data_IF_275620301990
#
_entry.id   IF_275620301990
#
_cell.length_a   1.000
_cell.length_b   1.000
_cell.length_c   1.000
_cell.angle_alpha   90.00
_cell.angle_beta   90.00
_cell.angle_gamma   90.00
#
_symmetry.space_group_name_H-M   'P 1'
#
loop_
_entity.id
_entity.type
_entity.pdbx_description
1 polymer ?
#
# COMPACT_ATOMS: atom_id res chain seq x y z
N UNK A 1 16.33 -11.69 -4.79
CA UNK A 1 16.13 -12.07 -3.58
C UNK A 1 17.13 -12.05 -2.52
N UNK A 2 18.04 -12.60 -2.87
CA UNK A 2 19.04 -12.87 -1.78
C UNK A 2 19.46 -11.42 -1.23
N UNK A 3 19.75 -10.04 -2.17
CA UNK A 3 19.53 -8.83 -1.72
C UNK A 3 18.82 -8.26 -1.02
N UNK A 4 17.48 -8.84 -1.42
CA UNK A 4 16.09 -8.72 -0.91
C UNK A 4 16.06 -9.01 0.90
N UNK A 5 16.09 -10.09 0.66
CA UNK A 5 16.81 -10.66 2.47
C UNK A 5 17.18 -9.85 3.14
N UNK A 6 18.50 -9.53 2.62
CA UNK A 6 19.90 -8.77 3.63
C UNK A 6 18.95 -7.55 3.67
N UNK A 7 18.32 -6.78 3.01
CA UNK A 7 17.40 -5.62 3.02
C UNK A 7 16.61 -5.92 4.49
N UNK A 8 15.04 -6.81 3.96
CA UNK A 8 14.44 -6.97 4.93
C UNK A 8 15.31 -7.54 6.62
N UNK A 9 16.05 -8.50 6.40
CA UNK A 9 16.88 -8.48 7.77
C UNK A 9 17.63 -6.73 8.43
N UNK A 10 18.22 -5.62 7.20
CA UNK A 10 18.69 -4.81 7.66
C UNK A 10 17.27 -4.12 8.11
N UNK A 11 16.55 -3.99 7.80
CA UNK A 11 15.46 -3.53 8.46
C UNK A 11 15.00 -3.83 9.59
N UNK A 12 14.70 -5.36 9.96
CA UNK A 12 14.41 -5.77 11.40
C UNK A 12 15.03 -5.27 12.32
N UNK A 13 16.54 -5.34 11.99
CA UNK A 13 17.53 -5.03 13.00
C UNK A 13 17.66 -3.50 13.72
N UNK A 14 17.64 -2.74 12.43
CA UNK A 14 17.20 -1.42 12.65
C UNK A 14 16.62 -1.00 13.58
N UNK A 15 14.92 -1.89 13.37
CA UNK A 15 13.56 -1.22 13.99
C UNK A 15 13.79 -1.76 15.40
N UNK A 16 14.12 -2.82 16.15
CA UNK A 16 14.85 -3.57 16.87
C UNK A 16 15.82 -2.87 17.69
N UNK A 17 17.05 -2.28 17.19
CA UNK A 17 17.98 -1.59 17.82
C UNK A 17 17.15 -0.26 18.67
N UNK A 18 16.81 0.29 17.20
CA UNK A 18 15.84 1.76 17.78
C UNK A 18 14.65 1.16 18.98
N UNK A 19 14.09 0.17 19.19
CA UNK A 19 13.20 0.62 19.86
C UNK A 19 13.37 -0.23 21.53
N UNK A 20 14.93 -1.01 21.34
CA UNK A 20 15.70 -1.66 22.19
C UNK A 20 15.60 -0.01 23.08
N UNK A 21 16.65 0.94 22.34
CA UNK A 21 17.14 2.20 22.35
C UNK A 21 15.97 2.66 23.52
N UNK A 22 14.73 3.68 22.33
CA UNK A 22 13.95 3.97 23.02
C UNK A 22 13.39 3.36 23.81
N UNK A 23 13.23 1.97 24.27
CA UNK A 23 12.28 1.63 25.13
C UNK A 23 13.24 1.18 26.29
N UNK A 24 14.32 1.37 26.11
CA UNK A 24 15.39 1.34 27.00
C UNK A 24 15.11 2.71 28.14
N UNK A 25 15.35 3.82 27.30
CA UNK A 25 15.20 5.36 28.01
C UNK A 25 13.91 5.67 28.50
N UNK A 26 12.61 5.16 27.98
CA UNK A 26 11.57 5.06 28.68
C UNK A 26 11.31 4.44 29.86
N UNK A 27 12.01 3.10 30.01
CA UNK A 27 11.86 1.77 31.31
C UNK A 27 12.75 3.18 32.23
N UNK A 28 13.86 3.16 32.19
CA UNK A 28 15.13 4.05 32.81
C UNK A 28 14.62 5.27 33.29
N UNK A 29 13.54 6.07 32.90
CA UNK A 29 13.07 7.11 33.24
C UNK A 29 11.85 7.33 32.54
N UNK A 30 10.86 6.62 33.62
CA UNK A 30 9.13 6.76 32.97
C UNK A 30 8.26 8.00 32.86
N UNK A 31 8.82 8.77 33.30
CA UNK A 31 8.52 10.35 32.80
C UNK A 31 8.83 10.98 32.17
N UNK A 32 9.56 10.39 31.20
CA UNK A 32 9.80 10.90 29.49
C UNK A 32 10.88 11.64 29.96
N UNK A 33 11.76 11.85 30.67
CA UNK A 33 12.83 13.24 30.73
C UNK A 33 13.64 13.22 30.20
N UNK A 34 14.67 11.58 29.79
CA UNK A 34 15.34 11.11 28.78
C UNK A 34 15.48 11.06 27.53
N UNK A 35 13.63 11.64 27.36
CA UNK A 35 13.21 11.56 26.13
C UNK A 35 12.77 12.85 25.38
N UNK A 36 12.86 14.05 26.21
CA UNK A 36 13.17 15.25 26.45
C UNK A 36 11.14 15.81 25.97
N UNK A 37 10.43 14.62 26.86
CA UNK A 37 9.06 14.82 26.80
C UNK A 37 8.25 14.70 28.31
N UNK A 38 7.13 14.80 28.55
CA UNK A 38 6.31 15.01 30.11
C UNK A 38 5.50 13.88 29.61
N UNK A 39 4.73 13.74 30.65
CA UNK A 39 4.07 12.27 30.66
C UNK A 39 2.51 12.75 30.49
N UNK A 40 2.59 14.19 30.22
CA UNK A 40 0.79 15.32 29.45
C UNK A 40 0.71 14.67 28.36
N UNK A 41 1.82 14.43 27.49
CA UNK A 41 1.29 14.26 26.06
C UNK A 41 0.96 12.26 26.18
N UNK A 42 0.54 11.50 27.33
CA UNK A 42 -0.15 10.16 27.54
C UNK A 42 -1.38 10.62 27.96
N UNK A 43 -2.17 12.00 27.91
CA UNK A 43 -3.38 12.24 28.44
C UNK A 43 -4.14 11.46 27.94
N UNK A 44 -4.60 11.24 26.15
CA UNK A 44 -5.09 10.62 25.31
C UNK A 44 -5.39 8.91 25.48
N UNK A 45 -4.37 8.17 26.38
CA UNK A 45 -4.15 7.22 26.30
C UNK A 45 -4.22 6.29 27.71
N UNK A 46 -4.13 5.20 28.28
CA UNK A 46 -4.08 4.56 29.14
C UNK A 46 -3.00 4.56 30.18
N UNK A 47 -2.25 4.98 30.30
CA UNK A 47 -0.85 4.50 30.77
C UNK A 47 -0.76 6.77 31.52
N UNK A 48 -0.08 6.38 32.74
CA UNK A 48 0.28 7.33 33.20
C UNK A 48 1.77 8.10 33.76
N UNK A 49 2.68 6.69 32.86
CA UNK A 49 3.96 6.92 32.47
C UNK A 49 4.65 6.45 31.45
N UNK A 50 5.66 6.61 30.53
CA UNK A 50 6.54 5.69 29.17
C UNK A 50 6.99 4.30 30.16
N UNK A 51 6.10 3.53 31.61
CA UNK A 51 7.04 2.22 31.46
C UNK A 51 6.60 1.06 31.20
N UNK A 52 5.39 1.24 30.69
CA UNK A 52 4.47 -0.05 30.01
C UNK A 52 4.83 0.15 28.70
N UNK A 53 4.51 1.39 27.82
CA UNK A 53 5.00 1.47 26.53
C UNK A 53 6.24 0.84 26.83
N UNK A 54 7.41 1.50 27.33
CA UNK A 54 9.52 1.16 27.21
C UNK A 54 9.34 -0.10 27.12
N UNK A 55 8.91 -0.99 28.39
CA UNK A 55 8.20 -2.54 28.04
C UNK A 55 8.13 -3.09 26.90
N UNK A 56 7.11 -2.33 26.41
CA UNK A 56 6.28 -3.33 25.16
C UNK A 56 7.55 -2.60 23.56
N UNK A 57 8.25 -1.64 23.91
CA UNK A 57 9.27 -0.98 22.93
C UNK A 57 10.53 -2.17 22.98
N UNK A 58 11.09 -2.89 23.94
CA UNK A 58 11.89 -3.62 24.13
C UNK A 58 11.81 -5.01 23.96
N UNK A 59 10.30 -5.46 24.89
CA UNK A 59 10.12 -6.88 24.38
C UNK A 59 9.62 -7.15 23.11
N UNK A 60 8.32 -6.52 22.61
CA UNK A 60 7.98 -7.12 21.37
C UNK A 60 8.40 -6.29 20.38
N UNK A 61 8.66 -5.00 20.02
CA UNK A 61 9.53 -4.16 19.20
C UNK A 61 10.87 -4.63 18.89
N UNK A 62 11.49 -4.75 20.28
CA UNK A 62 12.91 -4.69 19.84
C UNK A 62 13.76 -6.28 19.85
N UNK A 63 13.49 -7.16 20.90
CA UNK A 63 13.57 -8.09 21.26
C UNK A 63 13.10 -9.41 19.85
N UNK A 64 11.52 -9.01 19.79
CA UNK A 64 11.12 -9.62 18.45
C UNK A 64 11.52 -9.35 16.82
N UNK A 65 12.30 -7.70 16.88
CA UNK A 65 12.50 -8.01 15.17
C UNK A 65 13.84 -7.98 15.21
N UNK A 66 14.52 -8.13 16.23
CA UNK A 66 15.75 -8.40 16.37
C UNK A 66 16.01 -10.17 16.14
N UNK A 67 14.97 -10.54 16.79
CA UNK A 67 14.92 -12.32 16.37
C UNK A 67 14.55 -12.57 15.45
N UNK A 68 13.75 -12.17 14.71
CA UNK A 68 13.31 -11.73 12.82
C UNK A 68 14.29 -11.84 12.06
N UNK A 69 15.10 -10.64 12.36
CA UNK A 69 16.20 -10.30 11.41
C UNK A 69 17.31 -11.71 12.09
N UNK A 70 17.55 -12.14 13.08
CA UNK A 70 18.09 -13.47 12.99
C UNK A 70 17.39 -14.58 12.89
N UNK A 71 16.12 -15.41 12.64
CA UNK A 71 16.07 -16.14 11.63
C UNK A 71 15.47 -16.25 10.07
N UNK A 72 15.93 -14.73 9.67
CA UNK A 72 16.08 -14.14 8.29
C UNK A 72 17.92 -14.36 7.89
N UNK A 73 18.93 -14.30 8.97
CA UNK A 73 19.93 -14.41 8.73
C UNK A 73 20.22 -15.88 8.85
N UNK A 74 19.86 -16.84 9.09
CA UNK A 74 19.62 -18.85 9.01
C UNK A 74 19.27 -19.37 8.07
N UNK A 75 18.44 -18.20 6.71
CA UNK A 75 17.85 -18.18 5.97
C UNK A 75 19.00 -18.64 4.38
N UNK A 76 19.98 -17.71 4.92
CA UNK A 76 20.69 -16.83 3.77
C UNK A 76 21.42 -18.23 2.74
N UNK A 77 21.36 -19.37 3.44
CA UNK A 77 21.93 -20.79 3.22
C UNK A 77 21.13 -21.73 2.82
N UNK A 78 20.14 -21.59 1.51
CA UNK A 78 19.31 -22.83 1.23
C UNK A 78 18.12 -23.27 1.24
N UNK A 79 17.01 -22.85 2.61
CA UNK A 79 16.05 -23.11 2.35
C UNK A 79 14.97 -22.13 2.77
N UNK A 80 14.27 -21.65 1.84
CA UNK A 80 13.45 -20.94 2.42
C UNK A 80 12.42 -21.58 3.56
N UNK A 81 12.31 -20.32 4.57
CA UNK A 81 11.49 -20.53 5.49
C UNK A 81 10.18 -20.00 5.70
N UNK A 82 8.79 -20.56 5.00
CA UNK A 82 7.56 -19.44 4.98
C UNK A 82 7.39 -18.97 6.44
N UNK A 83 7.76 -19.77 7.73
CA UNK A 83 7.28 -19.23 8.95
C UNK A 83 8.40 -18.05 9.20
N UNK A 84 9.44 -17.65 8.94
CA UNK A 84 10.13 -16.83 8.93
C UNK A 84 9.51 -15.21 7.77
N UNK A 85 9.08 -15.56 7.06
CA UNK A 85 8.88 -14.43 5.91
C UNK A 85 7.15 -13.93 6.56
N UNK A 86 6.73 -15.29 7.26
CA UNK A 86 5.05 -14.69 7.80
C UNK A 86 5.48 -13.76 8.88
N UNK A 87 6.56 -14.32 10.21
CA UNK A 87 6.67 -13.49 11.45
C UNK A 87 7.54 -12.03 10.83
N UNK A 88 8.22 -12.19 9.90
CA UNK A 88 8.47 -10.55 9.36
C UNK A 88 7.49 -9.70 8.81
N UNK A 89 6.26 -10.52 8.24
CA UNK A 89 4.84 -9.59 7.78
C UNK A 89 4.58 -9.04 9.35
N UNK A 90 4.32 -10.49 10.07
CA UNK A 90 3.97 -9.97 11.29
C UNK A 90 4.02 -8.60 11.83
N UNK A 91 5.98 -8.76 12.41
CA UNK A 91 6.79 -7.86 13.29
C UNK A 91 6.40 -6.54 12.13
N UNK A 92 6.68 -6.24 11.38
CA UNK A 92 6.14 -5.65 10.31
C UNK A 92 4.61 -4.20 10.20
N UNK A 93 3.67 -5.48 10.70
CA UNK A 93 2.29 -5.24 10.54
C UNK A 93 2.06 -4.71 12.11
N UNK A 94 3.06 -5.57 13.11
CA UNK A 94 3.22 -4.74 15.03
C UNK A 94 3.43 -3.09 14.88
N UNK A 95 4.67 -3.40 14.57
CA UNK A 95 5.41 -1.59 14.41
C UNK A 95 4.48 -0.53 13.85
N UNK A 96 4.10 -1.03 12.60
CA UNK A 96 2.93 0.13 12.08
C UNK A 96 1.52 0.06 13.43
N UNK A 97 1.11 -0.80 13.76
CA UNK A 97 -0.26 -0.83 14.41
C UNK A 97 0.12 -0.31 15.97
N UNK A 98 1.53 -0.21 16.34
CA UNK A 98 2.34 0.78 17.63
C UNK A 98 2.31 1.94 17.23
N UNK A 99 2.90 2.05 16.41
CA UNK A 99 2.90 4.13 15.66
C UNK A 99 1.62 4.75 15.78
N UNK A 100 0.63 3.89 14.98
CA UNK A 100 -0.79 4.01 15.04
C UNK A 100 -1.79 4.56 16.48
N UNK A 101 -1.19 3.25 17.10
CA UNK A 101 -1.48 3.40 18.56
C UNK A 101 -1.29 4.62 19.48
N UNK A 102 0.39 4.90 19.26
CA UNK A 102 1.46 5.86 19.85
C UNK A 102 0.72 7.06 19.35
N UNK A 103 0.55 7.35 17.93
CA UNK A 103 0.15 9.03 17.82
C UNK A 103 -1.53 9.03 18.06
N UNK A 104 -2.69 8.17 18.19
CA UNK A 104 -3.68 8.37 19.23
C UNK A 104 -3.56 8.71 20.53
N UNK A 105 -2.28 8.26 21.50
CA UNK A 105 -2.22 8.64 22.43
C UNK A 105 -1.45 10.29 22.98
N UNK A 106 -0.53 10.07 21.84
CA UNK A 106 0.04 11.00 21.88
C UNK A 106 -0.76 12.80 21.41
N UNK A 107 -1.42 12.34 20.39
CA UNK A 107 -2.59 13.48 19.94
C UNK A 107 -1.43 13.62 19.38
N UNK A 108 -1.94 14.93 18.10
CA UNK A 108 -1.65 15.86 16.91
C UNK A 108 -0.74 16.31 16.87
N UNK A 109 -0.73 17.16 18.41
CA UNK A 109 0.42 18.27 18.44
C UNK A 109 1.96 17.90 19.00
N UNK A 110 1.77 16.90 19.20
CA UNK A 110 3.07 15.96 19.77
C UNK A 110 3.42 14.93 18.86
N UNK A 111 3.41 14.84 17.46
CA UNK A 111 3.79 13.35 16.91
C UNK A 111 4.86 14.53 15.92
N UNK A 112 6.19 13.68 16.09
CA UNK A 112 7.17 13.44 15.72
C UNK A 112 7.63 13.11 14.48
N UNK A 113 8.47 13.80 13.80
CA UNK A 113 9.00 13.12 12.41
C UNK A 113 9.51 11.66 12.43
N UNK A 114 10.03 11.19 13.35
CA UNK A 114 10.03 9.46 13.77
C UNK A 114 8.89 8.64 13.38
N UNK A 115 7.65 9.13 13.69
CA UNK A 115 6.37 8.29 13.81
C UNK A 115 6.25 8.03 12.20
N UNK A 116 6.52 9.08 11.38
CA UNK A 116 6.35 8.89 10.64
C UNK A 116 7.50 7.82 9.07
N UNK A 117 8.68 8.10 9.91
CA UNK A 117 10.02 6.98 9.46
C UNK A 117 9.39 5.46 9.72
N UNK A 118 9.20 5.60 11.14
CA UNK A 118 9.11 4.04 11.35
C UNK A 118 7.50 3.73 10.71
N UNK A 119 6.67 4.48 10.83
CA UNK A 119 5.61 4.05 10.17
C UNK A 119 6.08 3.40 8.50
N UNK A 120 6.84 4.41 7.82
CA UNK A 120 7.20 4.40 6.83
C UNK A 120 7.99 2.12 6.41
N UNK A 121 9.01 2.46 7.31
CA UNK A 121 10.02 0.92 7.41
C UNK A 121 8.85 -0.06 7.73
N UNK A 122 7.58 -0.23 8.49
CA UNK A 122 6.90 -1.09 8.73
C UNK A 122 6.32 -1.36 7.27
N UNK A 123 5.92 -0.24 6.93
CA UNK A 123 5.10 -0.39 4.94
C UNK A 123 5.67 -1.48 4.25
N UNK A 124 7.10 -0.57 4.24
CA UNK A 124 7.86 -1.08 3.33
C UNK A 124 8.37 -2.84 4.14
N UNK A 125 8.76 -3.32 5.53
CA UNK A 125 8.79 -4.18 5.56
C UNK A 125 7.59 -5.14 5.25
N UNK A 126 6.44 -5.07 5.42
CA UNK A 126 5.13 -5.38 5.04
C UNK A 126 5.63 -5.68 3.72
N UNK A 127 5.09 -4.80 2.77
CA UNK A 127 5.30 -5.16 1.32
C UNK A 127 7.01 -6.09 0.98
N UNK A 128 7.85 -5.82 1.63
CA UNK A 128 8.85 -6.72 0.97
C UNK A 128 8.74 -8.39 1.38
N UNK A 129 8.00 -8.10 2.54
CA UNK A 129 7.62 -10.03 3.22
C UNK A 129 6.59 -10.27 2.56
N UNK A 130 5.46 -9.43 1.94
CA UNK A 130 4.01 -10.18 1.13
C UNK A 130 5.31 -10.56 0.21
N UNK A 131 5.62 -9.42 -0.46
CA UNK A 131 6.36 -10.09 -2.21
C UNK A 131 7.27 -11.17 -1.77
N UNK A 132 8.05 -11.36 -1.07
CA UNK A 132 9.08 -12.84 -0.85
C UNK A 132 8.48 -13.72 -0.53
N UNK A 133 7.36 -13.65 -0.19
CA UNK A 133 6.06 -14.96 0.66
C UNK A 133 5.79 -15.73 -0.72
N UNK A 134 4.59 -14.31 -1.93
CA UNK A 134 4.56 -14.33 -2.87
C UNK A 134 5.64 -15.22 -4.05
N UNK A 135 6.48 -15.43 -4.36
CA UNK A 135 7.48 -15.32 -5.15
C UNK A 135 8.56 -16.30 -4.74
N UNK A 136 8.78 -16.54 -3.51
CA UNK A 136 9.10 -18.05 -2.96
C UNK A 136 8.36 -19.15 -2.36
N UNK A 137 7.23 -18.71 -2.35
CA UNK A 137 6.54 -20.02 -2.18
C UNK A 137 5.18 -19.73 -3.26
N UNK A 138 5.33 -19.65 -4.64
CA UNK A 138 4.87 -19.92 -5.68
C UNK A 138 3.33 -21.22 -5.52
N UNK A 139 1.96 -20.50 -5.42
CA UNK A 139 1.17 -21.91 -5.82
C UNK A 139 1.26 -22.71 -6.92
N UNK A 140 1.38 -24.10 -6.96
CA UNK A 140 1.59 -24.36 -8.09
C UNK A 140 0.19 -24.88 -8.38
N UNK A 141 -0.07 -24.45 -9.68
CA UNK A 141 -1.25 -24.96 -10.44
C UNK A 141 -0.90 -26.46 -10.56
N UNK A 142 -2.59 -27.53 -9.93
CA UNK A 142 -2.74 -28.99 -9.92
C UNK A 142 -2.90 -28.80 -11.95
N UNK A 143 -2.60 -29.84 -12.70
CA UNK A 143 -2.80 -30.44 -13.51
C UNK A 143 -4.38 -30.05 -13.70
N UNK A 144 -5.10 -29.79 -13.57
CA UNK A 144 -6.75 -29.69 -13.94
C UNK A 144 -7.46 -28.27 -13.83
N UNK A 145 -6.45 -26.82 -13.81
CA UNK A 145 -6.79 -25.72 -13.86
C UNK A 145 -6.55 -25.27 -12.70
N UNK A 146 -7.47 -23.34 -12.89
CA UNK A 146 -8.07 -23.07 -11.45
C UNK A 146 -8.85 -24.00 -10.57
N UNK A 147 -8.60 -23.55 -9.37
CA UNK A 147 -9.70 -24.55 -8.29
C UNK A 147 -10.11 -23.40 -7.16
N UNK A 148 -11.41 -23.77 -6.24
CA UNK A 148 -11.99 -23.02 -5.55
C UNK A 148 -10.49 -22.75 -4.46
N UNK A 149 -8.96 -23.18 -4.21
CA UNK A 149 -8.01 -22.74 -3.41
C UNK A 149 -7.48 -21.16 -4.29
N UNK A 150 -7.83 -20.92 -5.54
CA UNK A 150 -7.06 -19.67 -6.21
C UNK A 150 -7.92 -18.45 -6.04
N UNK A 151 -9.35 -18.70 -5.21
CA UNK A 151 -10.44 -17.63 -5.39
C UNK A 151 -9.37 -16.92 -3.84
N UNK A 152 -8.36 -17.45 -2.64
CA UNK A 152 -8.04 -17.52 -1.52
C UNK A 152 -6.47 -16.92 -1.97
N UNK A 153 -6.08 -17.11 -2.76
CA UNK A 153 -4.62 -17.17 -3.28
C UNK A 153 -4.31 -15.15 -2.71
N UNK A 154 -3.24 -15.28 -2.43
CA UNK A 154 -2.63 -13.90 -1.53
C UNK A 154 -3.78 -12.98 -1.15
N UNK A 155 -5.06 -13.20 -0.74
CA UNK A 155 -5.90 -12.62 -0.22
C UNK A 155 -5.61 -12.30 1.51
N UNK A 156 -4.95 -13.03 1.78
CA UNK A 156 -4.15 -13.03 3.60
C UNK A 156 -3.20 -12.09 3.16
N UNK A 157 -2.33 -11.78 2.45
CA UNK A 157 -1.87 -10.55 2.62
C UNK A 157 -2.02 -9.23 2.19
N UNK A 158 -3.29 -9.34 1.40
CA UNK A 158 -4.19 -8.59 0.92
C UNK A 158 -4.56 -7.49 2.19
N UNK A 159 -5.21 -8.95 2.69
CA UNK A 159 -6.21 -8.10 4.06
C UNK A 159 -5.38 -7.15 4.96
N UNK A 160 -4.19 -7.86 5.61
CA UNK A 160 -3.29 -7.79 6.22
C UNK A 160 -2.42 -6.14 5.89
N UNK A 161 -2.33 -6.39 4.52
CA UNK A 161 -1.82 -4.83 3.97
C UNK A 161 -2.49 -3.69 3.92
N UNK A 162 -3.92 -4.03 3.55
CA UNK A 162 -5.21 -2.82 3.74
C UNK A 162 -5.08 -2.50 5.09
N UNK A 163 -5.14 -3.20 5.81
CA UNK A 163 -5.69 -2.92 7.23
C UNK A 163 -4.57 -2.45 7.95
N UNK A 164 -3.45 -2.38 7.07
CA UNK A 164 -2.38 -1.02 8.03
C UNK A 164 -2.16 -0.09 7.46
N UNK A 165 -2.82 0.09 5.82
CA UNK A 165 -2.60 1.17 5.22
C UNK A 165 -3.17 2.20 5.16
N UNK A 166 -4.86 1.70 5.22
CA UNK A 166 -5.86 2.56 6.18
C UNK A 166 -5.53 3.47 6.95
N UNK A 167 -5.45 2.78 8.36
CA UNK A 167 -5.23 3.71 9.18
C UNK A 167 -3.69 4.77 8.98
N UNK A 168 -2.74 3.68 8.77
CA UNK A 168 -1.29 4.16 8.00
C UNK A 168 -1.80 5.84 7.17
N UNK A 169 -2.39 6.08 6.09
CA UNK A 169 -3.11 6.82 5.26
C UNK A 169 -3.60 8.08 5.55
N UNK A 170 -4.46 7.57 6.88
CA UNK A 170 -5.26 8.74 7.61
C UNK A 170 -4.33 9.06 8.71
N UNK A 171 -3.57 8.27 9.34
CA UNK A 171 -2.31 8.97 10.46
C UNK A 171 -1.45 10.34 9.46
N UNK A 172 -1.25 9.54 8.26
CA UNK A 172 -0.18 10.45 7.95
C UNK A 172 -0.89 11.99 7.23
N UNK A 173 -2.20 11.76 6.78
CA UNK A 173 -2.90 13.03 6.25
C UNK A 173 -2.87 13.71 7.17
N UNK A 174 -3.41 13.72 8.54
CA UNK A 174 -4.02 14.23 9.73
C UNK A 174 -2.53 15.23 10.59
N UNK A 175 -1.35 14.48 9.78
CA UNK A 175 -0.44 15.51 10.27
C UNK A 175 0.05 17.17 9.47
N UNK A 176 -0.92 17.54 8.11
CA UNK A 176 -1.20 18.53 7.98
C UNK A 176 -2.54 18.87 7.00
N UNK A 177 -3.73 18.24 7.71
CA UNK A 177 -4.91 18.54 7.20
C UNK A 177 -5.29 19.87 6.34
N UNK A 178 -6.47 19.81 5.58
CA UNK A 178 -6.91 21.18 5.31
C UNK A 178 -7.85 21.41 6.04
N UNK A 179 -7.81 22.61 6.05
CA UNK A 179 -9.34 23.49 6.82
C UNK A 179 -10.27 23.81 6.38
N UNK A 180 -10.27 23.33 5.06
CA UNK A 180 -11.56 23.99 4.02
C UNK A 180 -11.99 23.09 3.62
N UNK A 181 -13.44 23.71 3.22
CA UNK A 181 -14.98 22.86 2.72
C UNK A 181 -14.95 23.24 1.60
N UNK A 182 -14.84 21.55 0.58
CA UNK A 182 -15.11 22.30 -1.08
C UNK A 182 -16.29 21.09 -1.06
N UNK A 183 -17.05 21.43 -1.83
CA UNK A 183 -18.30 21.07 -2.08
C UNK A 183 -18.91 19.84 -0.74
N UNK A 184 -19.44 21.14 0.26
CA UNK A 184 -20.03 20.40 1.32
C UNK A 184 -19.15 19.53 2.40
N UNK A 185 -18.06 18.84 2.19
CA UNK A 185 -17.44 18.04 2.76
C UNK A 185 -15.89 19.23 3.05
N UNK A 186 -15.21 18.38 4.22
CA UNK A 186 -13.93 18.81 4.54
C UNK A 186 -13.11 17.66 4.18
N UNK A 187 -11.80 17.75 4.16
CA UNK A 187 -10.50 17.07 3.72
C UNK A 187 -10.48 16.03 4.39
N UNK A 188 -11.14 15.93 5.59
CA UNK A 188 -11.19 14.51 6.17
C UNK A 188 -12.51 13.68 5.47
N UNK A 189 -12.96 13.79 5.41
CA UNK A 189 -14.84 13.38 4.61
C UNK A 189 -14.12 13.05 3.01
N UNK A 190 -13.45 13.95 2.32
CA UNK A 190 -12.99 13.81 1.06
C UNK A 190 -11.87 12.61 1.49
N UNK A 191 -10.88 12.44 2.15
CA UNK A 191 -10.01 11.33 2.26
C UNK A 191 -10.33 10.09 2.56
N UNK A 192 -11.38 10.12 3.49
CA UNK A 192 -12.45 8.97 3.82
C UNK A 192 -13.14 8.16 2.49
N UNK A 193 -13.52 9.06 1.58
CA UNK A 193 -14.36 8.97 0.60
C UNK A 193 -12.88 8.19 -1.02
N UNK A 194 -11.81 8.54 -0.80
CA UNK A 194 -10.91 8.52 -1.80
C UNK A 194 -10.46 7.34 -1.35
N UNK A 195 -9.93 7.42 0.08
CA UNK A 195 -9.94 5.71 0.52
C UNK A 195 -10.73 4.73 -0.02
N UNK A 196 -11.97 4.76 0.41
CA UNK A 196 -13.00 4.28 0.40
C UNK A 196 -13.05 3.62 -0.68
N UNK A 197 -13.40 4.18 -2.14
CA UNK A 197 -13.25 4.10 -3.63
C UNK A 197 -12.63 3.42 -3.52
N UNK A 198 -11.52 3.93 -3.74
CA UNK A 198 -10.20 3.19 -3.83
C UNK A 198 -10.21 1.82 -3.36
N UNK A 199 -10.47 1.12 -2.18
CA UNK A 199 -10.44 0.08 -1.26
C UNK A 199 -12.10 -0.65 -2.23
N UNK A 200 -12.93 -0.66 -2.04
CA UNK A 200 -14.27 -0.93 -2.84
C UNK A 200 -13.54 -1.18 -4.51
N UNK A 201 -12.92 -0.33 -4.97
CA UNK A 201 -12.71 -0.63 -6.40
C UNK A 201 -11.76 -1.95 -6.60
N UNK A 202 -10.37 -1.71 -5.79
CA UNK A 202 -9.84 -3.09 -5.98
C UNK A 202 -10.19 -4.58 -5.44
N UNK A 203 -11.47 -4.07 -4.25
CA UNK A 203 -12.00 -5.54 -3.78
C UNK A 203 -12.81 -5.95 -4.73
N UNK A 204 -13.49 -5.24 -5.66
CA UNK A 204 -14.28 -5.45 -7.01
C UNK A 204 -13.56 -6.22 -7.80
N UNK A 205 -12.56 -5.62 -8.26
CA UNK A 205 -11.76 -6.62 -9.41
C UNK A 205 -10.77 -7.82 -9.09
N UNK A 206 -10.69 -7.70 -7.18
CA UNK A 206 -10.22 -8.90 -7.37
C UNK A 206 -11.71 -9.91 -7.39
N UNK A 207 -12.48 -9.90 -6.27
CA UNK A 207 -13.60 -10.77 -6.85
C UNK A 207 -13.61 -10.86 -7.98
N UNK A 208 -13.97 -9.85 -8.90
CA UNK A 208 -14.25 -10.32 -10.52
C UNK A 208 -13.72 -11.13 -11.00
N UNK A 209 -11.71 -10.89 -10.64
CA UNK A 209 -10.79 -11.51 -11.82
C UNK A 209 -11.07 -13.20 -10.69
N UNK A 210 -11.06 -13.30 -9.63
CA UNK A 210 -10.87 -14.37 -8.94
C UNK A 210 -12.37 -15.28 -9.31
N UNK A 211 -13.15 -15.33 -9.37
CA UNK A 211 -14.26 -15.81 -9.35
C UNK A 211 -14.73 -15.72 -11.22
N UNK A 212 -13.71 -15.10 -11.78
CA UNK A 212 -13.92 -15.51 -13.48
C UNK A 212 -12.70 -16.02 -13.87
N UNK A 213 -11.86 -16.10 -13.26
CA UNK A 213 -10.97 -17.39 -13.07
C UNK A 213 -11.41 -18.62 -12.87
N UNK A 214 -12.33 -19.22 -12.11
CA UNK A 214 -12.66 -20.11 -10.81
C UNK A 214 -13.57 -20.79 -11.84
N UNK A 215 -14.66 -19.69 -11.75
CA UNK A 215 -15.94 -20.17 -11.77
C UNK A 215 -16.53 -19.75 -13.56
N UNK A 216 -15.48 -18.76 -14.24
CA UNK A 216 -16.02 -18.12 -15.21
C UNK A 216 -17.35 -17.29 -15.54
N UNK A 217 -17.69 -16.71 -13.89
CA UNK A 217 -18.65 -16.45 -13.38
C UNK A 217 -19.53 -15.40 -14.26
N UNK A 218 -18.60 -14.06 -14.68
CA UNK A 218 -19.35 -13.18 -15.42
C UNK A 218 -19.43 -13.72 -16.74
N UNK A 219 -18.84 -14.96 -17.11
CA UNK A 219 -19.26 -14.87 -18.51
C UNK A 219 -20.36 -15.98 -18.52
N UNK A 220 -20.81 -17.08 -17.69
CA UNK A 220 -22.14 -17.24 -17.58
C UNK A 220 -23.18 -16.94 -16.72
N UNK A 221 -23.03 -15.47 -16.47
CA UNK A 221 -24.08 -14.94 -16.03
C UNK A 221 -24.59 -13.82 -17.31
N UNK A 222 -23.70 -13.36 -18.14
CA UNK A 222 -23.80 -12.39 -19.33
C UNK A 222 -23.50 -12.72 -20.10
N UNK A 223 -22.61 -13.67 -20.70
CA UNK A 223 -22.56 -14.63 -22.04
C UNK A 223 -21.50 -13.56 -22.45
N UNK A 224 -21.83 -13.05 -23.58
CA UNK A 224 -20.93 -11.64 -24.37
C UNK A 224 -20.58 -10.50 -23.83
N UNK A 225 -21.53 -10.76 -22.88
CA UNK A 225 -21.76 -9.52 -22.64
C UNK A 225 -20.45 -9.11 -21.19
N UNK A 226 -20.06 -10.24 -20.86
CA UNK A 226 -19.20 -9.97 -19.56
C UNK A 226 -18.41 -9.41 -19.42
N UNK A 227 -17.09 -8.86 -20.70
CA UNK A 227 -16.46 -7.85 -20.43
C UNK A 227 -16.93 -6.70 -20.62
N UNK A 228 -18.15 -6.15 -21.15
CA UNK A 228 -18.61 -4.74 -21.53
C UNK A 228 -19.25 -4.11 -19.77
N UNK A 229 -19.73 -5.27 -19.25
CA UNK A 229 -20.35 -5.03 -18.44
C UNK A 229 -19.30 -4.87 -17.25
N UNK A 230 -18.35 -5.41 -16.97
CA UNK A 230 -17.51 -5.39 -15.95
C UNK A 230 -16.65 -3.96 -16.58
N UNK A 231 -16.57 -3.51 -18.01
CA UNK A 231 -16.09 -2.22 -18.30
C UNK A 231 -17.04 -1.10 -17.60
N UNK A 232 -18.10 -1.63 -17.87
CA UNK A 232 -19.26 -0.20 -17.36
C UNK A 232 -18.66 -0.37 -15.70
N UNK A 233 -18.60 -1.50 -15.18
CA UNK A 233 -18.22 -1.22 -13.64
C UNK A 233 -17.31 -0.74 -13.30
N UNK A 234 -16.53 -1.36 -14.10
CA UNK A 234 -14.77 -0.48 -13.67
C UNK A 234 -14.61 0.58 -13.72
N UNK A 235 -14.67 1.16 -15.02
CA UNK A 235 -14.31 2.87 -15.33
C UNK A 235 -15.43 3.76 -14.32
N UNK A 236 -16.30 4.08 -13.94
CA UNK A 236 -16.77 4.37 -13.16
C UNK A 236 -15.86 4.76 -11.71
N UNK A 237 -15.40 3.73 -11.32
CA UNK A 237 -14.36 3.82 -10.02
C UNK A 237 -13.26 4.12 -10.49
N UNK A 238 -12.32 4.34 -11.25
CA UNK A 238 -11.53 4.86 -12.20
C UNK A 238 -11.35 6.48 -12.34
N UNK A 239 -12.54 6.81 -12.62
CA UNK A 239 -12.54 7.86 -12.67
C UNK A 239 -12.90 8.77 -11.42
N UNK A 240 -13.69 8.01 -10.23
CA UNK A 240 -14.35 8.71 -8.87
C UNK A 240 -12.89 8.56 -8.05
N UNK A 241 -12.23 7.64 -8.47
CA UNK A 241 -10.64 7.63 -7.55
C UNK A 241 -9.92 8.77 -8.19
N UNK A 242 -9.83 9.48 -9.19
CA UNK A 242 -9.49 11.01 -9.54
C UNK A 242 -10.51 12.46 -9.43
N UNK A 243 -11.30 12.24 -9.06
CA UNK A 243 -12.33 12.81 -8.49
C UNK A 243 -12.37 13.19 -7.46
N UNK A 244 -12.15 11.67 -6.32
CA UNK A 244 -12.28 12.00 -5.33
C UNK A 244 -10.94 12.93 -4.24
N UNK A 245 -10.05 12.09 -5.21
CA UNK A 245 -8.55 13.23 -5.15
C UNK A 245 -8.78 14.30 -5.09
N UNK A 246 -9.32 14.89 -6.47
CA UNK A 246 -8.61 16.31 -6.41
C UNK A 246 -9.83 16.70 -5.30
N UNK A 247 -11.33 16.33 -4.96
CA UNK A 247 -11.97 17.23 -3.65
C UNK A 247 -10.80 17.27 -2.56
N UNK A 248 -10.04 16.03 -2.16
CA UNK A 248 -8.75 15.81 -1.08
C UNK A 248 -8.03 17.19 -1.64
N UNK A 249 -7.55 17.68 -2.52
CA UNK A 249 -6.44 18.47 -3.07
C UNK A 249 -6.84 19.48 -2.78
N UNK A 250 -8.34 20.00 -3.38
CA UNK A 250 -8.88 21.23 -3.20
C UNK A 250 -9.61 21.94 -1.82
N UNK A 251 -9.90 20.91 -0.91
CA UNK A 251 -10.11 21.30 0.44
C UNK A 251 -8.83 21.20 1.36
N UNK A 252 -7.75 20.83 0.84
CA UNK A 252 -5.97 20.87 1.68
C UNK A 252 -5.36 21.86 0.97
N UNK A 253 -5.42 22.67 -0.05
CA UNK A 253 -4.71 23.41 -0.90
C UNK A 253 -4.04 23.94 -0.14
N UNK A 254 -2.01 23.99 -0.57
CA UNK A 254 -1.58 24.58 -0.02
C UNK A 254 -1.14 24.61 1.56
N UNK A 255 -1.33 23.04 1.70
CA UNK A 255 -0.94 22.36 3.21
C UNK A 255 0.36 21.71 2.86
N UNK A 256 0.90 21.35 1.80
CA UNK A 256 2.24 20.55 1.71
C UNK A 256 3.35 21.85 2.25
N UNK A 257 4.08 21.09 2.90
CA UNK A 257 5.44 22.62 3.69
C UNK A 257 6.39 22.46 2.72
N UNK A 258 5.89 22.64 1.69
CA UNK A 258 7.06 22.83 0.41
C UNK A 258 6.77 24.64 -0.49
N UNK A 259 7.79 25.00 -1.00
CA UNK A 259 6.88 26.36 -1.77
C UNK A 259 5.93 26.06 -2.58
N UNK A 260 5.10 27.03 -2.91
CA UNK A 260 3.97 26.48 -3.80
C UNK A 260 4.00 26.29 -5.20
N UNK A 261 5.12 27.73 -5.46
CA UNK A 261 6.20 27.13 -7.09
C UNK A 261 6.26 25.74 -7.39
N UNK A 262 7.29 24.61 -6.13
CA UNK A 262 7.94 23.83 -6.58
C UNK A 262 6.95 22.63 -6.32
N UNK A 263 5.57 23.08 -5.46
CA UNK A 263 5.14 21.80 -5.86
C UNK A 263 4.38 22.01 -7.12
N UNK A 264 3.45 22.64 -7.45
CA UNK A 264 2.80 23.22 -8.97
C UNK A 264 4.17 22.62 -9.95
N UNK A 265 5.19 22.83 -10.19
CA UNK A 265 6.04 22.42 -11.07
C UNK A 265 6.26 21.12 -10.93
N UNK A 266 6.80 20.32 -9.95
CA UNK A 266 6.43 18.86 -9.81
C UNK A 266 5.34 18.26 -10.06
N UNK A 267 4.60 18.78 -9.76
CA UNK A 267 3.22 18.27 -10.55
C UNK A 267 2.44 18.13 -11.39
N UNK A 268 3.19 19.25 -12.22
CA UNK A 268 3.01 19.13 -13.58
C UNK A 268 3.64 18.52 -14.38
N UNK A 269 4.98 18.60 -14.22
CA UNK A 269 6.03 17.19 -14.50
C UNK A 269 5.75 15.77 -14.11
N UNK A 270 5.48 15.80 -13.30
CA UNK A 270 4.57 14.22 -12.74
C UNK A 270 3.47 13.91 -13.69
N UNK A 271 2.56 14.74 -14.54
CA UNK A 271 1.46 14.26 -15.16
C UNK A 271 1.68 14.24 -17.26
N UNK A 272 2.97 14.77 -17.27
CA UNK A 272 3.72 14.11 -18.15
C UNK A 272 4.06 12.60 -18.83
N UNK A 273 4.14 11.95 -17.95
CA UNK A 273 5.07 10.32 -18.01
C UNK A 273 3.33 9.82 -17.54
N UNK A 274 2.37 10.43 -16.91
CA UNK A 274 1.18 10.06 -16.77
C UNK A 274 0.06 9.77 -17.78
N UNK A 275 -0.05 11.04 -18.58
CA UNK A 275 -0.59 11.52 -19.85
C UNK A 275 -0.09 10.49 -20.95
N UNK A 276 0.87 10.30 -21.06
CA UNK A 276 1.99 9.65 -22.36
C UNK A 276 1.58 8.21 -22.28
N UNK A 277 1.89 7.65 -21.05
CA UNK A 277 1.45 6.20 -20.77
C UNK A 277 -0.22 5.58 -20.92
N UNK A 278 -0.88 6.54 -20.34
CA UNK A 278 -2.70 6.80 -20.92
C UNK A 278 -2.92 6.91 -22.83
N UNK A 279 -2.42 7.90 -22.98
CA UNK A 279 -1.90 7.40 -24.43
C UNK A 279 -1.21 6.41 -25.08
N UNK A 280 -0.43 6.39 -24.41
CA UNK A 280 0.06 4.24 -25.00
C UNK A 280 -0.80 3.45 -24.70
N UNK A 281 -1.79 3.28 -23.70
CA UNK A 281 -2.82 2.38 -23.61
C UNK A 281 -3.96 2.66 -24.61
N UNK A 282 -4.76 3.72 -24.69
CA UNK A 282 -5.65 3.84 -26.15
C UNK A 282 -4.55 3.39 -27.05
N UNK A 283 -3.69 3.98 -27.45
CA UNK A 283 -3.14 3.43 -28.88
C UNK A 283 -2.27 2.48 -29.43
N UNK A 284 -1.82 1.91 -28.53
CA UNK A 284 -1.08 0.32 -28.30
C UNK A 284 -1.55 -0.68 -27.87
N UNK A 285 -1.46 -0.50 -26.77
CA UNK A 285 -2.46 -1.88 -25.44
C UNK A 285 -3.65 -2.11 -25.53
N UNK A 286 -4.64 -1.49 -25.75
CA UNK A 286 -6.10 -1.35 -26.10
C UNK A 286 -6.82 -1.50 -24.96
N UNK A 287 -7.80 -0.40 -24.68
CA UNK A 287 -8.69 -0.36 -23.36
C UNK A 287 -8.98 -1.85 -23.05
N UNK A 288 -9.63 -2.96 -23.74
CA UNK A 288 -10.01 -4.11 -23.52
C UNK A 288 -9.17 -4.95 -22.73
N UNK A 289 -7.93 -4.92 -23.63
CA UNK A 289 -7.02 -5.50 -22.57
C UNK A 289 -6.46 -5.23 -21.30
N UNK A 290 -6.03 -3.63 -21.42
CA UNK A 290 -6.00 -3.08 -20.07
C UNK A 290 -7.28 -3.50 -19.09
N UNK A 291 -8.63 -3.94 -19.47
CA UNK A 291 -9.10 -4.40 -17.91
C UNK A 291 -8.92 -5.82 -17.24
N UNK A 292 -8.10 -6.21 -17.86
CA UNK A 292 -7.57 -7.78 -17.53
C UNK A 292 -8.90 -8.69 -18.36
N UNK A 293 -8.77 -8.32 -20.01
CA UNK A 293 -9.37 -8.97 -20.83
C UNK A 293 -8.96 -10.52 -20.97
N UNK A 294 -7.38 -10.74 -20.84
CA UNK A 294 -7.31 -11.93 -20.57
C UNK A 294 -7.84 -13.06 -19.31
N UNK A 295 -8.50 -12.48 -18.73
CA UNK A 295 -9.50 -13.27 -17.83
C UNK A 295 -10.22 -13.85 -18.31
N UNK A 296 -10.86 -12.93 -19.51
CA UNK A 296 -11.99 -13.47 -20.23
C UNK A 296 -12.09 -13.91 -21.40
N UNK A 297 -10.94 -13.44 -22.53
CA UNK A 297 -11.02 -14.21 -23.76
C UNK A 297 -9.57 -14.62 -23.81
N UNK A 298 -9.40 -15.95 -24.45
CA UNK A 298 -7.33 -16.43 -24.77
C UNK A 298 -7.30 -15.76 -25.92
N UNK A 299 -7.91 -14.64 -26.74
CA UNK A 299 -6.92 -13.62 -28.00
C UNK A 299 -6.40 -12.97 -27.20
N UNK A 300 -6.53 -12.60 -25.72
CA UNK A 300 -5.27 -11.63 -25.28
C UNK A 300 -4.52 -12.33 -24.06
N UNK A 301 -4.73 -13.63 -24.22
CA UNK A 301 -3.52 -14.35 -23.43
C UNK A 301 -2.46 -14.73 -24.26
N UNK A 302 -2.96 -15.17 -25.55
CA UNK A 302 -2.18 -15.50 -27.02
C UNK A 302 -1.21 -14.24 -27.81
N UNK A 303 -1.85 -12.95 -27.38
CA UNK A 303 -1.19 -12.07 -27.86
C UNK A 303 0.33 -11.47 -26.73
N UNK A 304 1.27 -11.55 -28.26
CA UNK A 304 2.86 -10.79 -27.00
C UNK A 304 2.52 -9.59 -26.15
N UNK A 305 3.79 -10.15 -25.76
CA UNK A 305 3.22 -8.39 -24.59
C UNK A 305 3.95 -7.34 -25.39
N UNK A 306 3.11 -5.82 -24.94
CA UNK A 306 3.57 -4.79 -25.70
C UNK A 306 4.44 -4.10 -25.30
N UNK A 307 5.02 -3.35 -26.63
CA UNK A 307 6.83 -2.94 -26.38
C UNK A 307 7.15 -1.45 -26.74
N UNK A 308 6.02 -0.88 -27.43
CA UNK A 308 5.87 0.35 -28.27
C UNK A 308 5.03 1.47 -27.04
N UNK A 309 5.68 2.51 -26.93
CA UNK A 309 5.32 3.51 -26.31
C UNK A 309 5.46 3.69 -24.59
N UNK A 310 4.86 3.66 -24.13
CA UNK A 310 5.57 3.30 -21.92
C UNK A 310 5.91 2.20 -21.78
N UNK A 311 5.57 0.95 -22.16
CA UNK A 311 5.40 -0.32 -22.36
C UNK A 311 7.21 -0.56 -23.02
N UNK A 312 7.82 0.41 -23.67
CA UNK A 312 9.02 -0.03 -24.18
C UNK A 312 9.78 0.43 -22.47
N UNK A 313 9.50 0.80 -21.56
CA UNK A 313 10.17 1.60 -20.26
C UNK A 313 9.84 0.68 -19.39
N UNK A 314 8.49 0.08 -19.35
CA UNK A 314 8.55 -0.58 -18.03
C UNK A 314 7.11 -1.51 -18.64
N UNK A 315 7.51 -3.15 -18.14
CA UNK A 315 6.54 -4.41 -18.26
C UNK A 315 5.26 -3.95 -17.76
N UNK A 316 5.23 -3.34 -16.58
CA UNK A 316 4.05 -2.58 -16.19
C UNK A 316 4.22 -1.30 -15.86
N UNK A 317 3.76 -0.32 -17.04
CA UNK A 317 4.21 0.75 -17.20
C UNK A 317 2.75 1.44 -16.51
N UNK A 318 1.64 0.86 -16.69
CA UNK A 318 0.30 1.42 -15.82
C UNK A 318 0.03 1.58 -14.65
N UNK A 319 0.52 0.23 -13.82
CA UNK A 319 1.05 0.56 -12.51
C UNK A 319 2.46 1.39 -12.35
N UNK A 320 3.18 1.68 -13.00
CA UNK A 320 4.28 2.47 -12.92
C UNK A 320 4.10 4.15 -12.65
N UNK A 321 3.77 4.32 -13.97
CA UNK A 321 3.55 5.37 -14.60
C UNK A 321 1.74 6.12 -14.51
N UNK A 322 1.34 5.48 -14.78
CA UNK A 322 -0.56 6.26 -14.98
C UNK A 322 -0.59 6.90 -13.40
N UNK A 323 -0.58 5.82 -12.54
CA UNK A 323 -0.47 6.66 -11.19
C UNK A 323 0.46 7.89 -10.69
N UNK A 324 1.24 8.21 -11.57
CA UNK A 324 1.87 9.69 -11.20
C UNK A 324 0.99 10.72 -11.15
N UNK A 325 0.28 10.57 -12.67
CA UNK A 325 -1.14 11.23 -12.49
C UNK A 325 -1.63 11.89 -10.87
N UNK A 326 -1.90 10.81 -10.45
CA UNK A 326 -2.74 11.08 -8.86
C UNK A 326 -1.76 11.80 -8.06
N UNK A 327 -0.09 11.76 -8.21
CA UNK A 327 0.76 12.77 -7.10
C UNK A 327 0.93 14.00 -7.72
N UNK A 328 0.99 13.94 -9.36
CA UNK A 328 0.41 15.57 -10.23
C UNK A 328 -0.67 15.98 -9.67
N UNK A 329 -1.77 15.69 -9.44
CA UNK A 329 -3.08 16.17 -8.77
C UNK A 329 -3.08 16.45 -7.10
N UNK A 330 -2.23 16.19 -6.60
CA UNK A 330 -1.38 16.37 -5.23
C UNK A 330 -0.73 17.63 -5.14
N UNK A 331 0.37 17.65 -6.00
CA UNK A 331 1.27 18.65 -6.36
C UNK A 331 0.49 19.86 -6.73
N UNK A 332 -0.49 19.99 -8.23
CA UNK A 332 -0.87 21.30 -8.17
C UNK A 332 -1.78 22.06 -7.61
N UNK A 333 -1.91 20.94 -6.31
CA UNK A 333 -2.95 21.95 -5.35
C UNK A 333 -1.74 22.32 -4.27
N UNK A 334 -0.63 22.14 -3.94
CA UNK A 334 0.51 22.09 -2.73
C UNK A 334 -0.39 21.45 -2.09
N UNK A 335 -0.88 20.20 -1.81
CA UNK A 335 -1.78 19.20 -0.51
C UNK A 335 -0.94 18.02 -0.14
N UNK A 336 -0.79 18.48 1.05
CA UNK A 336 -0.59 17.36 2.01
C UNK A 336 -1.31 16.13 1.89
N UNK A 337 -2.39 16.15 2.37
CA UNK A 337 -3.88 15.23 2.69
C UNK A 337 -3.59 14.59 1.05
N UNK A 338 -3.76 15.10 -0.07
CA UNK A 338 -3.72 14.61 -1.46
C UNK A 338 -2.55 13.70 -1.80
N UNK A 339 -1.52 14.29 -1.39
CA UNK A 339 0.02 13.88 -1.61
C UNK A 339 -0.16 12.69 -0.81
N UNK A 340 -0.64 12.19 0.17
CA UNK A 340 -0.77 10.98 1.13
C UNK A 340 -1.91 9.95 0.51
N UNK A 341 -3.04 10.47 0.40
CA UNK A 341 -3.99 9.76 -0.41
C UNK A 341 -3.40 9.09 -2.32
N UNK A 342 -2.77 10.45 -2.92
CA UNK A 342 -1.93 9.72 -3.70
C UNK A 342 -1.17 8.61 -3.63
N UNK A 343 -0.09 8.65 -2.47
CA UNK A 343 0.82 7.43 -1.54
C UNK A 343 0.16 6.15 -1.69
N UNK A 344 -1.02 6.28 -1.17
CA UNK A 344 -1.95 5.36 -0.45
C UNK A 344 -2.51 4.37 -2.18
N UNK A 345 -3.05 5.09 -2.67
CA UNK A 345 -3.79 4.79 -3.83
C UNK A 345 -2.56 4.22 -5.06
N UNK A 346 -1.25 4.96 -4.83
CA UNK A 346 -0.48 3.86 -5.64
C UNK A 346 0.33 2.66 -5.31
N UNK A 347 0.43 3.22 -3.50
CA UNK A 347 0.58 1.54 -3.09
C UNK A 347 -0.27 0.60 -3.22
N UNK A 348 -1.30 0.40 -2.96
CA UNK A 348 -2.68 -0.44 -3.05
C UNK A 348 -2.93 -1.13 -4.54
N UNK A 349 -2.76 -0.31 -5.39
CA UNK A 349 -2.51 -1.04 -6.68
C UNK A 349 -1.74 -2.19 -6.80
N UNK A 350 -0.21 -1.49 -5.68
CA UNK A 350 0.61 -2.55 -6.00
C UNK A 350 0.62 -3.71 -5.59
N UNK A 351 -0.10 -3.06 -4.03
CA UNK A 351 -0.64 -4.52 -3.47
C UNK A 351 -1.72 -5.54 -3.93
N UNK A 352 -2.37 -5.01 -4.93
CA UNK A 352 -3.75 -5.78 -5.83
C UNK A 352 -2.77 -5.95 -6.86
N UNK A 353 -1.57 -6.44 -7.71
CA UNK A 353 -0.86 -6.37 -8.42
C UNK A 353 -0.20 -7.74 -7.65
N UNK A 354 0.31 -7.73 -6.57
CA UNK A 354 1.12 -8.85 -6.10
C UNK A 354 0.20 -9.92 -5.57
N UNK A 355 -0.94 -9.28 -4.54
CA UNK A 355 -1.77 -10.46 -4.08
C UNK A 355 -2.95 -10.98 -5.28
N UNK A 356 -3.71 -10.16 -6.30
CA UNK A 356 -4.35 -10.73 -6.60
C UNK A 356 -3.77 -11.11 -8.27
N UNK A 357 -3.65 -10.24 -9.21
CA UNK A 357 -3.01 -10.06 -10.55
C UNK A 357 -1.65 -11.30 -11.24
N UNK A 358 -0.75 -10.77 -10.18
CA UNK A 358 0.59 -11.64 -10.39
C UNK A 358 0.12 -13.25 -10.01
N UNK A 359 -0.87 -13.78 -9.20
CA UNK A 359 -1.14 -15.26 -9.01
C UNK A 359 -2.08 -15.21 -10.14
N UNK A 360 -2.93 -14.70 -10.54
CA UNK A 360 -3.52 -15.43 -11.63
C UNK A 360 -3.18 -14.75 -12.97
N UNK A 361 -1.83 -14.15 -13.20
CA UNK A 361 -1.19 -14.40 -14.82
C UNK A 361 -0.48 -15.75 -13.97
N UNK A 362 0.06 -16.44 -13.31
CA UNK A 362 0.32 -17.51 -13.69
C UNK A 362 -0.57 -18.70 -14.14
N UNK A 363 -1.83 -18.72 -13.21
CA UNK A 363 -2.78 -19.81 -14.22
C UNK A 363 -2.83 -19.29 -15.30
N UNK A 364 -3.15 -18.30 -15.97
CA UNK A 364 -3.61 -17.59 -17.12
C UNK A 364 -2.51 -17.86 -18.29
N UNK A 365 -1.33 -17.84 -17.90
CA UNK A 365 -0.16 -17.77 -18.95
C UNK A 365 1.01 -19.10 -18.77
N UNK A 366 0.83 -19.82 -17.44
CA UNK A 366 1.60 -20.81 -17.03
C UNK A 366 0.77 -21.87 -17.03
#
# INVERSE_FOLDING_TARGET
MKQQIKVLMGLHWFVGAGAVGGGLAAVVQPTGSLMGVTTEILQYGPFTDFLVPGIFLIVVLGAGNLYVGALLRTIGTHVFNRKALLFSLCFSGILILWILAQALVLGRANLHWLHGVYLLLGIAGSGLSSRLLLVSFPYTVGSDGAGVRDLFTGQIPHILMISLMIPGAIFLAELNPGNRIFLWLDAGHWLTLTIAVSVVHQLMVAVVFRTQLVFRLFSRLFGKADLTIWGVMFFPFLVLRVVTLVGVAAASAHTLPVPDWLGFTVGLLLLLPAGYTLYSVVRWFGLRRALGGDHFRTEFREMPLEKRGAFRYSGNAMYSYVFLGLWGVAGIFVSWPALVAALFQHAYIWVHWYCTEQPDMRVLYE
#
